data_IF_118561156583
#
_entry.id   IF_118561156583
#
_cell.length_a   1.000
_cell.length_b   1.000
_cell.length_c   1.000
_cell.angle_alpha   90.00
_cell.angle_beta   90.00
_cell.angle_gamma   90.00
#
_symmetry.space_group_name_H-M   'P 1'
#
loop_
_entity.id
_entity.type
_entity.pdbx_description
1 polymer ?
#
# COMPACT_ATOMS: atom_id res chain seq x y z
N UNK A 1 14.55 -37.91 0.83
CA UNK A 1 14.88 -37.73 1.96
C UNK A 1 16.05 -39.04 2.12
N UNK A 2 17.19 -39.09 2.60
CA UNK A 2 17.89 -40.16 3.42
C UNK A 2 17.26 -40.42 4.66
N UNK A 3 16.46 -41.56 4.98
CA UNK A 3 16.13 -41.79 6.53
C UNK A 3 17.32 -41.95 7.29
N UNK A 4 16.63 -40.79 8.38
CA UNK A 4 18.13 -40.37 9.56
C UNK A 4 19.10 -42.24 9.89
N UNK A 5 18.13 -43.14 9.69
CA UNK A 5 18.64 -44.61 10.23
C UNK A 5 20.02 -45.19 8.80
N UNK A 6 19.41 -44.67 7.82
CA UNK A 6 20.94 -44.43 7.30
C UNK A 6 21.87 -44.01 7.01
N UNK A 7 22.17 -42.63 7.53
CA UNK A 7 23.24 -41.64 7.78
C UNK A 7 23.58 -41.91 8.89
N UNK A 8 22.93 -42.74 9.96
CA UNK A 8 23.81 -43.25 11.44
C UNK A 8 24.42 -44.34 10.80
N UNK A 9 23.99 -45.14 9.98
CA UNK A 9 24.96 -46.39 9.46
C UNK A 9 25.89 -46.25 8.92
N UNK A 10 25.39 -45.30 7.70
CA UNK A 10 26.56 -45.60 6.30
C UNK A 10 27.36 -44.11 6.25
N UNK A 11 26.66 -42.90 7.30
CA UNK A 11 27.48 -41.44 7.35
C UNK A 11 28.64 -41.47 8.11
N UNK A 12 29.57 -40.81 7.93
CA UNK A 12 30.67 -40.15 8.48
C UNK A 12 30.33 -39.49 10.10
N UNK A 13 30.70 -39.02 11.22
CA UNK A 13 30.21 -38.67 12.30
C UNK A 13 29.81 -37.30 12.34
N UNK A 14 30.26 -36.43 11.51
CA UNK A 14 29.78 -35.23 10.87
C UNK A 14 28.52 -34.84 10.30
N UNK A 15 28.24 -35.73 9.72
CA UNK A 15 27.06 -36.06 9.01
C UNK A 15 26.11 -36.92 9.90
N UNK A 16 25.84 -37.63 10.69
CA UNK A 16 24.94 -37.85 11.62
C UNK A 16 24.82 -37.13 12.96
N UNK A 17 25.73 -36.09 13.20
CA UNK A 17 25.67 -34.79 14.06
C UNK A 17 24.97 -33.78 13.24
N UNK A 18 24.98 -33.44 12.05
CA UNK A 18 23.92 -32.74 11.32
C UNK A 18 22.70 -33.33 11.13
N UNK A 19 22.74 -34.59 10.97
CA UNK A 19 21.32 -35.41 11.24
C UNK A 19 20.51 -35.25 12.35
N UNK A 20 20.78 -35.24 13.35
CA UNK A 20 20.44 -35.49 14.54
C UNK A 20 20.00 -33.52 15.27
N UNK A 21 20.56 -32.74 14.58
CA UNK A 21 20.34 -31.39 15.15
C UNK A 21 19.28 -31.05 13.97
N UNK A 22 19.15 -31.43 12.42
CA UNK A 22 18.03 -31.70 11.67
C UNK A 22 16.35 -32.05 12.45
N UNK A 23 16.74 -33.34 12.80
CA UNK A 23 15.68 -33.73 13.63
C UNK A 23 14.91 -33.01 14.35
N UNK A 24 16.20 -32.15 15.34
CA UNK A 24 15.68 -31.27 16.63
C UNK A 24 14.90 -30.42 15.73
N UNK A 25 15.65 -29.97 15.27
CA UNK A 25 14.76 -28.18 14.95
C UNK A 25 13.48 -28.56 13.81
N UNK A 26 13.41 -30.30 13.12
CA UNK A 26 12.11 -30.48 12.44
C UNK A 26 11.33 -31.10 13.61
N UNK A 27 11.59 -30.86 14.82
CA UNK A 27 10.62 -31.50 16.15
C UNK A 27 10.29 -30.26 16.72
N UNK A 28 10.85 -29.17 16.70
CA UNK A 28 10.91 -27.91 17.71
C UNK A 28 10.02 -27.02 16.51
N UNK A 29 10.23 -27.33 15.49
CA UNK A 29 9.10 -26.59 14.33
C UNK A 29 7.99 -27.24 14.60
N UNK A 30 7.79 -28.52 14.46
CA UNK A 30 6.07 -29.42 14.42
C UNK A 30 5.69 -28.86 15.76
N UNK A 31 6.65 -28.21 16.91
CA UNK A 31 5.95 -28.10 18.21
C UNK A 31 5.43 -26.80 18.38
N UNK A 32 6.28 -25.83 17.89
CA UNK A 32 6.16 -24.44 17.06
C UNK A 32 4.60 -24.29 16.61
N UNK A 33 4.38 -24.87 15.53
CA UNK A 33 3.19 -25.25 14.50
C UNK A 33 2.10 -25.54 15.32
N UNK A 34 2.02 -26.75 16.09
CA UNK A 34 0.69 -26.97 17.00
C UNK A 34 0.52 -25.92 18.08
N UNK A 35 1.09 -24.95 18.48
CA UNK A 35 1.03 -23.99 19.82
C UNK A 35 0.53 -22.62 18.65
N UNK A 36 0.56 -22.82 17.50
CA UNK A 36 0.27 -21.18 16.56
C UNK A 36 -0.87 -21.64 16.28
N UNK A 37 -2.05 -20.64 15.88
CA UNK A 37 -3.31 -21.02 15.26
C UNK A 37 -2.94 -20.70 14.22
N UNK A 38 -3.69 -21.70 13.70
CA UNK A 38 -3.54 -21.73 11.97
C UNK A 38 -4.27 -20.03 11.58
N UNK A 39 -3.60 -19.45 10.46
CA UNK A 39 -4.54 -18.28 10.20
C UNK A 39 -4.43 -18.01 8.89
N UNK A 40 -5.51 -17.77 8.13
CA UNK A 40 -5.70 -18.27 6.72
C UNK A 40 -4.70 -16.78 6.00
N UNK A 41 -4.48 -17.11 4.92
CA UNK A 41 -3.92 -16.33 3.93
C UNK A 41 -4.42 -16.27 2.41
N UNK A 42 -4.11 -15.34 2.02
CA UNK A 42 -4.40 -15.27 0.42
C UNK A 42 -3.24 -16.00 -0.09
N UNK A 43 -3.48 -16.82 -0.85
CA UNK A 43 -2.89 -17.70 -1.76
C UNK A 43 -3.32 -17.65 -3.45
N UNK A 44 -2.57 -17.34 -4.31
CA UNK A 44 -2.71 -17.49 -6.04
C UNK A 44 -3.28 -18.76 -5.93
N UNK A 45 -4.42 -18.86 -6.92
CA UNK A 45 -4.54 -20.38 -7.33
C UNK A 45 -3.97 -20.85 -8.27
N UNK A 46 -3.24 -21.98 -8.28
CA UNK A 46 -2.61 -22.37 -9.82
C UNK A 46 -2.82 -22.46 -11.10
N UNK A 47 -4.82 -22.43 -11.28
CA UNK A 47 -5.41 -21.45 -12.45
C UNK A 47 -5.89 -20.28 -12.13
N UNK A 48 -5.57 -19.15 -12.66
CA UNK A 48 -7.04 -18.09 -12.52
C UNK A 48 -7.80 -18.75 -12.86
N UNK A 49 -8.75 -18.17 -12.35
CA UNK A 49 -10.47 -17.64 -12.84
C UNK A 49 -10.67 -17.54 -13.34
N UNK A 50 -11.55 -18.02 -14.68
CA UNK A 50 -11.87 -16.87 -16.07
C UNK A 50 -12.55 -15.90 -15.73
N UNK A 51 -12.31 -14.74 -15.90
CA UNK A 51 -13.05 -13.30 -16.17
C UNK A 51 -13.76 -12.99 -17.42
N UNK A 52 -14.81 -12.19 -17.40
CA UNK A 52 -15.54 -11.62 -18.54
C UNK A 52 -15.84 -10.69 -18.15
N UNK A 53 -16.37 -9.80 -19.06
CA UNK A 53 -17.03 -8.64 -19.04
C UNK A 53 -18.07 -8.75 -18.53
N UNK A 54 -19.05 -8.17 -17.70
CA UNK A 54 -20.60 -8.35 -17.12
C UNK A 54 -21.31 -7.39 -18.42
N UNK A 55 -22.62 -7.84 -18.45
CA UNK A 55 -23.36 -7.21 -19.83
C UNK A 55 -24.21 -5.92 -18.35
N UNK A 56 -23.47 -5.23 -18.92
CA UNK A 56 -24.33 -3.57 -17.57
C UNK A 56 -23.93 -3.86 -16.03
N UNK A 57 -22.96 -4.87 -15.88
CA UNK A 57 -22.46 -4.81 -14.38
C UNK A 57 -23.10 -5.90 -14.20
N UNK A 58 -23.97 -6.61 -14.40
CA UNK A 58 -24.88 -7.27 -13.71
C UNK A 58 -24.43 -8.72 -13.93
N UNK A 59 -24.09 -9.51 -12.48
CA UNK A 59 -22.82 -10.44 -12.10
C UNK A 59 -23.55 -11.98 -12.61
N UNK A 60 -24.42 -12.27 -13.16
CA UNK A 60 -25.35 -13.20 -13.75
C UNK A 60 -25.13 -13.30 -15.17
N UNK A 61 -24.77 -12.18 -15.64
CA UNK A 61 -25.02 -12.06 -17.26
C UNK A 61 -23.51 -11.77 -17.56
N UNK A 62 -22.44 -12.69 -18.02
CA UNK A 62 -21.16 -12.60 -18.80
C UNK A 62 -21.19 -12.68 -19.63
N UNK A 63 -20.46 -11.69 -20.30
CA UNK A 63 -20.64 -11.89 -22.08
C UNK A 63 -19.01 -12.94 -22.30
N UNK A 64 -19.35 -13.63 -22.61
CA UNK A 64 -18.51 -15.32 -22.70
C UNK A 64 -17.53 -14.65 -23.98
N UNK A 65 -17.65 -14.53 -24.77
CA UNK A 65 -16.64 -14.03 -25.42
C UNK A 65 -15.46 -12.79 -25.40
N UNK A 66 -16.13 -12.16 -24.43
CA UNK A 66 -14.90 -11.31 -23.97
C UNK A 66 -14.35 -11.22 -22.77
N UNK A 67 -13.47 -12.36 -22.57
CA UNK A 67 -12.37 -12.75 -21.89
C UNK A 67 -11.37 -11.29 -21.10
N UNK A 68 -11.30 -11.26 -19.83
CA UNK A 68 -10.48 -10.27 -19.08
C UNK A 68 -9.20 -10.89 -18.75
N UNK A 69 -8.40 -9.92 -18.74
CA UNK A 69 -6.53 -10.45 -18.37
C UNK A 69 -6.45 -9.39 -17.15
N UNK A 70 -6.01 -9.87 -15.81
CA UNK A 70 -5.92 -8.96 -14.79
C UNK A 70 -4.67 -7.58 -15.35
N UNK A 71 -5.08 -6.52 -15.34
CA UNK A 71 -4.51 -5.59 -15.88
C UNK A 71 -4.48 -3.72 -14.70
N UNK A 72 -3.97 -2.80 -15.29
CA UNK A 72 -4.54 -1.72 -14.33
C UNK A 72 -4.93 -0.80 -15.03
N UNK A 73 -5.58 0.26 -14.79
CA UNK A 73 -5.64 1.73 -15.93
C UNK A 73 -5.05 1.66 -16.47
N UNK A 74 -4.97 2.03 -17.67
CA UNK A 74 -3.93 2.68 -19.08
C UNK A 74 -3.74 4.12 -18.72
N UNK A 75 -4.43 4.91 -18.05
CA UNK A 75 -4.77 6.47 -17.90
C UNK A 75 -3.23 6.70 -16.98
N UNK A 76 -3.10 5.25 -15.60
CA UNK A 76 -2.31 5.50 -14.75
C UNK A 76 -1.08 4.30 -14.75
N UNK A 77 -0.53 4.34 -16.25
CA UNK A 77 0.51 3.47 -16.81
C UNK A 77 0.36 1.74 -16.69
N UNK A 78 1.06 1.37 -16.83
CA UNK A 78 0.90 -0.10 -16.77
C UNK A 78 1.57 -1.01 -15.85
N UNK A 79 1.63 -2.68 -15.68
CA UNK A 79 2.40 -3.25 -15.02
C UNK A 79 3.44 -3.73 -15.52
N UNK A 80 4.79 -3.70 -14.81
CA UNK A 80 5.76 -4.17 -15.04
C UNK A 80 6.26 -5.04 -16.23
N UNK A 81 6.96 -5.28 -17.37
CA UNK A 81 6.99 -6.47 -18.40
C UNK A 81 7.54 -7.50 -17.50
N UNK A 82 6.69 -8.54 -18.22
CA UNK A 82 7.70 -10.04 -18.02
C UNK A 82 7.26 -10.52 -16.50
N UNK A 83 6.21 -9.47 -15.59
CA UNK A 83 5.85 -9.58 -14.41
C UNK A 83 4.56 -10.58 -14.41
N UNK A 84 4.64 -11.41 -13.37
CA UNK A 84 3.11 -12.15 -13.49
C UNK A 84 1.96 -11.39 -12.78
N UNK A 85 0.40 -10.80 -13.94
CA UNK A 85 -0.38 -10.48 -13.93
C UNK A 85 -0.90 -10.86 -12.12
N UNK A 86 -0.52 -10.52 -11.07
CA UNK A 86 -1.16 -10.95 -9.91
C UNK A 86 -1.23 -9.94 -8.62
N UNK A 87 -1.62 -10.30 -7.54
CA UNK A 87 -1.73 -9.20 -7.16
C UNK A 87 -0.37 -8.28 -6.03
N UNK A 88 0.52 -9.48 -6.02
CA UNK A 88 1.90 -8.40 -6.03
C UNK A 88 2.26 -7.39 -6.88
N UNK A 89 2.49 -7.91 -8.19
CA UNK A 89 2.56 -6.76 -9.39
C UNK A 89 1.64 -5.97 -9.28
N UNK A 90 0.27 -5.92 -8.55
CA UNK A 90 -0.49 -4.82 -8.47
C UNK A 90 -0.15 -4.03 -7.56
N UNK A 91 0.35 -4.46 -6.54
CA UNK A 91 0.61 -4.21 -5.24
C UNK A 91 2.43 -3.05 -5.32
N UNK A 92 3.25 -3.84 -5.99
CA UNK A 92 4.32 -3.13 -6.83
C UNK A 92 4.23 -1.74 -7.50
N UNK A 93 3.00 -2.24 -8.51
CA UNK A 93 2.38 -1.26 -9.29
C UNK A 93 2.05 0.37 -8.31
N UNK A 94 1.27 -0.16 -7.49
CA UNK A 94 0.60 0.72 -6.33
C UNK A 94 1.66 1.55 -6.17
N UNK A 95 2.52 1.15 -5.46
CA UNK A 95 4.02 1.79 -4.77
C UNK A 95 5.04 1.87 -5.37
N UNK A 96 4.82 2.02 -6.88
CA UNK A 96 5.69 2.37 -7.65
C UNK A 96 5.96 3.91 -7.90
N UNK A 97 7.11 4.77 -8.53
CA UNK A 97 7.50 5.96 -8.17
C UNK A 97 6.69 6.58 -9.84
N UNK A 98 6.20 5.95 -10.82
CA UNK A 98 5.38 6.32 -11.84
C UNK A 98 4.00 6.59 -11.43
N UNK A 99 3.38 6.00 -10.42
CA UNK A 99 2.00 6.12 -10.10
C UNK A 99 1.80 7.08 -9.45
N UNK A 100 0.47 8.10 -10.16
CA UNK A 100 0.29 9.26 -9.96
C UNK A 100 -0.38 9.47 -8.79
N UNK A 101 -0.92 8.53 -8.21
CA UNK A 101 -2.27 8.72 -7.33
C UNK A 101 -1.94 8.42 -5.57
N UNK A 102 -1.48 7.32 -5.94
CA UNK A 102 -1.18 6.44 -4.46
C UNK A 102 -0.74 7.18 -3.02
N UNK A 103 1.01 8.35 -3.61
CA UNK A 103 1.39 8.90 -2.79
C UNK A 103 0.57 10.44 -2.43
N UNK A 104 0.03 10.74 -3.54
CA UNK A 104 -0.69 11.99 -3.37
C UNK A 104 -2.20 12.16 -2.22
N UNK A 105 -3.07 10.63 -2.93
CA UNK A 105 -3.96 10.63 -2.10
C UNK A 105 -3.78 10.42 -0.60
N UNK A 106 -2.64 9.32 -0.05
CA UNK A 106 -2.06 9.07 0.98
C UNK A 106 -1.87 10.78 1.85
N UNK A 107 -1.28 11.23 1.43
CA UNK A 107 -0.66 12.52 1.39
C UNK A 107 -1.69 13.33 1.96
N UNK A 108 -2.60 13.56 1.07
CA UNK A 108 -3.98 14.46 1.19
C UNK A 108 -4.64 13.88 2.59
N UNK A 109 -4.74 12.87 2.47
CA UNK A 109 -5.36 11.99 4.07
C UNK A 109 -4.71 12.68 4.63
N UNK A 110 -3.51 12.29 5.21
CA UNK A 110 -3.41 12.84 6.56
C UNK A 110 -3.13 14.19 6.95
N UNK A 111 -3.02 15.07 5.39
CA UNK A 111 -2.77 16.41 5.81
C UNK A 111 -4.02 16.50 6.28
N UNK A 112 -5.16 15.78 5.94
CA UNK A 112 -7.11 16.48 6.29
C UNK A 112 -6.65 16.76 7.91
N UNK A 113 -6.30 14.84 8.52
CA UNK A 113 -6.25 14.87 9.45
C UNK A 113 -5.51 15.82 10.57
N UNK A 114 -5.04 16.78 10.11
CA UNK A 114 -3.69 17.52 11.15
C UNK A 114 -4.36 19.20 11.11
N UNK A 115 -4.71 19.32 9.69
CA UNK A 115 -4.83 20.67 9.28
C UNK A 115 -6.89 20.62 8.98
N UNK A 116 -7.77 19.78 9.17
CA UNK A 116 -8.74 20.00 8.79
C UNK A 116 -9.27 19.88 7.59
N UNK A 117 -8.79 20.51 6.59
CA UNK A 117 -9.34 20.18 5.11
C UNK A 117 -8.12 20.07 4.36
N UNK A 118 -8.16 19.19 3.25
CA UNK A 118 -7.34 18.38 2.21
C UNK A 118 -6.79 19.39 1.75
N UNK A 119 -5.54 19.33 1.02
CA UNK A 119 -4.73 20.19 -0.28
C UNK A 119 -5.89 20.27 -1.43
N UNK A 120 -6.14 18.68 -1.37
CA UNK A 120 -7.34 18.51 -2.08
C UNK A 120 -8.79 18.41 -1.00
N UNK A 121 -9.37 19.27 -1.58
CA UNK A 121 -11.17 19.67 -0.66
C UNK A 121 -11.88 18.27 -0.71
N UNK A 122 -11.76 17.87 -1.92
CA UNK A 122 -12.86 16.52 -2.23
C UNK A 122 -11.86 15.09 -2.23
N UNK A 123 -11.59 14.73 -1.15
CA UNK A 123 -10.74 13.55 -0.63
C UNK A 123 -10.68 12.34 -1.00
N UNK A 124 -11.60 11.88 -1.35
CA UNK A 124 -12.66 10.86 -2.03
C UNK A 124 -12.50 11.17 -3.65
N UNK A 125 -12.16 12.22 -4.17
CA UNK A 125 -12.30 12.57 -5.66
C UNK A 125 -11.26 13.17 -6.34
N UNK A 126 -10.56 12.48 -6.57
CA UNK A 126 -8.77 13.37 -7.34
C UNK A 126 -9.21 13.01 -8.84
N UNK A 127 -9.65 12.94 -9.58
CA UNK A 127 -10.95 13.15 -10.64
C UNK A 127 -10.71 14.18 -11.28
N UNK A 128 -11.45 14.28 -12.62
CA UNK A 128 -11.96 15.47 -13.35
C UNK A 128 -13.02 16.29 -12.72
N UNK A 129 -14.19 16.01 -11.97
CA UNK A 129 -14.99 16.53 -10.56
C UNK A 129 -14.40 16.87 -9.76
N UNK A 130 -13.48 16.69 -9.21
CA UNK A 130 -12.41 17.07 -7.67
C UNK A 130 -12.31 18.12 -7.74
N UNK A 131 -11.92 18.52 -6.35
CA UNK A 131 -11.23 19.89 -6.53
C UNK A 131 -9.83 19.85 -6.98
N UNK A 132 -9.58 21.04 -7.60
CA UNK A 132 -8.13 21.16 -7.80
C UNK A 132 -7.45 21.62 -6.71
N UNK A 133 -6.57 21.10 -5.89
CA UNK A 133 -5.40 21.71 -4.91
C UNK A 133 -5.11 22.55 -4.72
N UNK A 134 -5.39 23.28 -3.60
CA UNK A 134 -4.74 24.69 -2.88
C UNK A 134 -3.55 24.81 -3.26
N UNK A 135 -2.70 24.07 -3.03
CA UNK A 135 -1.51 24.14 -3.48
C UNK A 135 -0.82 22.95 -4.23
N UNK A 136 -0.63 23.30 -5.17
CA UNK A 136 -0.32 21.51 -5.83
C UNK A 136 1.46 21.27 -5.71
N UNK A 137 2.40 22.60 -5.63
CA UNK A 137 3.95 22.23 -5.77
C UNK A 137 3.94 21.61 -4.17
N UNK A 138 3.23 21.81 -3.12
CA UNK A 138 3.23 20.94 -1.24
C UNK A 138 2.80 19.90 -1.43
N UNK A 139 1.39 19.73 -2.87
CA UNK A 139 1.13 18.81 -2.66
C UNK A 139 2.30 17.28 -3.10
N UNK A 140 2.84 17.61 -4.33
CA UNK A 140 3.85 17.12 -5.23
C UNK A 140 4.68 16.67 -3.78
N UNK A 141 5.44 17.81 -3.57
CA UNK A 141 7.28 17.73 -2.93
C UNK A 141 6.54 16.76 -1.56
N UNK A 142 5.60 16.94 -0.82
CA UNK A 142 5.04 15.88 -0.17
C UNK A 142 4.78 14.51 -0.66
N UNK A 143 4.37 14.25 -1.64
CA UNK A 143 4.14 12.70 -1.89
C UNK A 143 5.39 12.44 -2.26
N UNK A 144 6.52 12.93 -2.89
CA UNK A 144 8.20 12.35 -3.73
C UNK A 144 8.66 12.23 -1.98
N UNK A 145 8.42 13.37 -1.15
CA UNK A 145 9.23 13.36 -0.44
C UNK A 145 8.83 11.81 0.63
N UNK A 146 7.73 11.81 0.72
CA UNK A 146 7.17 10.29 1.48
C UNK A 146 7.54 8.77 0.73
N UNK A 147 7.00 9.10 -0.46
CA UNK A 147 7.74 7.83 -1.45
C UNK A 147 9.19 7.36 -1.16
N UNK A 148 10.34 8.97 -1.40
CA UNK A 148 11.16 8.77 -0.88
C UNK A 148 12.06 8.13 0.57
N UNK A 149 11.27 8.55 1.51
CA UNK A 149 10.87 7.58 2.74
C UNK A 149 10.89 6.83 2.84
N UNK A 150 10.66 5.80 1.50
CA UNK A 150 10.33 4.24 2.06
C UNK A 150 8.72 4.02 2.63
N UNK A 151 7.95 5.50 2.45
CA UNK A 151 6.56 5.35 2.72
C UNK A 151 6.53 5.52 4.21
N UNK A 152 7.60 6.46 4.73
CA UNK A 152 7.69 6.55 6.50
C UNK A 152 6.55 7.05 6.73
N UNK A 153 5.35 7.08 7.49
CA UNK A 153 4.18 7.63 7.63
C UNK A 153 4.57 8.48 9.13
N UNK A 154 5.41 7.64 10.07
CA UNK A 154 5.99 8.84 11.04
C UNK A 154 6.61 9.68 11.02
N UNK A 155 7.96 9.96 9.72
CA UNK A 155 8.30 10.98 8.92
C UNK A 155 7.68 11.57 8.54
N UNK A 156 6.40 11.25 7.50
CA UNK A 156 5.27 12.60 7.15
C UNK A 156 4.42 13.56 8.37
N UNK A 157 4.05 12.69 9.45
CA UNK A 157 3.19 13.40 10.19
C UNK A 157 4.48 14.52 11.16
N UNK A 158 5.56 13.58 10.98
CA UNK A 158 6.62 14.75 12.00
C UNK A 158 6.93 16.18 11.08
N UNK A 159 7.24 15.83 9.63
CA UNK A 159 7.59 16.73 8.74
C UNK A 159 5.82 17.69 8.99
N UNK A 160 4.75 17.40 9.02
CA UNK A 160 3.50 18.00 8.95
C UNK A 160 3.86 18.67 10.67
N UNK A 161 3.19 18.31 11.62
CA UNK A 161 3.61 18.89 12.79
C UNK A 161 4.15 19.39 13.69
N UNK A 162 5.67 19.40 12.88
CA UNK A 162 6.79 20.46 12.76
C UNK A 162 6.89 21.46 12.25
N UNK A 163 6.00 21.87 11.12
CA UNK A 163 6.27 22.54 10.17
C UNK A 163 5.39 24.19 10.46
N UNK A 164 6.16 25.00 9.82
CA UNK A 164 5.77 26.68 10.67
C UNK A 164 4.46 26.68 10.33
N UNK A 165 3.64 26.09 9.34
CA UNK A 165 2.17 26.09 9.29
C UNK A 165 1.26 25.63 10.29
N UNK A 166 2.03 24.73 10.90
CA UNK A 166 1.35 23.67 12.05
C UNK A 166 1.27 24.19 13.40
N UNK A 167 2.54 24.84 13.71
CA UNK A 167 2.92 25.95 14.83
C UNK A 167 2.64 27.27 14.92
N UNK A 168 1.44 27.84 13.63
CA UNK A 168 0.96 29.02 14.17
C UNK A 168 0.41 29.15 14.67
N UNK A 169 -0.37 30.71 15.42
CA UNK A 169 -1.48 30.97 16.36
C UNK A 169 -2.37 30.44 15.60
N UNK A 170 -3.65 29.33 16.37
CA UNK A 170 -4.82 29.53 15.82
C UNK A 170 -5.95 30.50 15.86
N UNK A 171 -5.48 32.01 16.74
CA UNK A 171 -6.06 33.06 16.51
C UNK A 171 -6.11 33.90 15.53
N UNK A 172 -7.63 33.78 15.29
CA UNK A 172 -7.90 34.72 13.82
C UNK A 172 -8.09 36.02 13.62
N UNK A 173 -8.33 37.01 13.23
CA UNK A 173 -9.16 38.39 12.99
C UNK A 173 -10.10 38.20 12.42
N UNK A 174 -11.66 38.88 12.60
CA UNK A 174 -12.59 38.64 11.96
C UNK A 174 -12.50 38.77 10.37
N UNK A 175 -11.48 39.92 10.09
CA UNK A 175 -11.23 40.11 8.41
C UNK A 175 -10.61 38.63 7.81
N UNK A 176 -9.38 38.27 8.30
CA UNK A 176 -9.14 36.91 7.90
C UNK A 176 -9.97 36.10 8.09
N UNK A 177 -10.93 36.01 9.06
CA UNK A 177 -12.01 34.64 9.10
C UNK A 177 -12.80 35.12 7.76
N UNK A 178 -13.27 36.08 7.72
CA UNK A 178 -14.12 36.07 6.53
C UNK A 178 -13.13 36.55 4.92
N UNK A 179 -12.00 36.61 4.62
CA UNK A 179 -11.30 35.97 3.79
C UNK A 179 -11.55 34.58 3.53
N UNK A 180 -11.06 33.69 4.46
CA UNK A 180 -10.48 32.30 4.61
C UNK A 180 -11.03 31.55 5.66
N UNK A 181 -12.22 31.48 5.15
CA UNK A 181 -13.10 30.89 6.97
C UNK A 181 -12.58 29.28 6.73
N UNK A 182 -11.90 28.64 5.93
CA UNK A 182 -11.62 27.28 5.56
C UNK A 182 -10.10 27.55 5.84
N UNK A 183 -9.65 28.21 5.96
CA UNK A 183 -8.06 28.49 6.21
C UNK A 183 -7.64 27.62 5.03
N UNK A 184 -7.96 27.68 3.47
CA UNK A 184 -7.72 27.04 2.35
C UNK A 184 -6.04 27.86 2.58
N UNK A 185 -5.70 28.88 2.16
CA UNK A 185 -4.28 29.80 2.77
C UNK A 185 -3.68 29.27 3.55
N UNK A 186 -3.81 28.70 4.51
CA UNK A 186 -2.80 28.37 5.21
C UNK A 186 -2.34 29.30 6.24
N UNK A 187 -3.06 30.54 6.79
CA UNK A 187 -3.04 31.40 7.38
C UNK A 187 -2.49 31.88 9.01
N UNK A 188 -3.07 30.60 9.84
CA UNK A 188 -3.18 30.28 10.82
C UNK A 188 -3.15 28.98 11.19
N UNK A 189 -2.86 28.03 12.40
CA UNK A 189 -2.45 27.19 13.03
C UNK A 189 -4.08 25.96 13.01
N UNK A 190 -4.38 24.96 12.73
CA UNK A 190 -5.16 24.23 12.68
C UNK A 190 -6.01 24.45 14.17
#
# INVERSE_FOLDING_TARGET
>A
VLSGALIGRFGDPESAKLAKEVAALIAERAAAITVTPPTMVLAEMAQPRTTYVLDRGEYDKPVKDEVLVAGVPEALGALAEGVPRNRLALAQWLVSKDQPLTARVTVNRFWQQFFGVGLVKTVEDFGSQGAWPSHPQLLDWLAVAFMESGWDVKRLVKAMVMSGTYRQSSVITEQAHAADPENRLLARGP
#
